data_IF_856545646047
#
_entry.id   IF_856545646047
#
_cell.length_a   1.000
_cell.length_b   1.000
_cell.length_c   1.000
_cell.angle_alpha   90.00
_cell.angle_beta   90.00
_cell.angle_gamma   90.00
#
_symmetry.space_group_name_H-M   'P 1'
#
loop_
_entity.id
_entity.type
_entity.pdbx_description
1 polymer ?
#
# COMPACT_ATOMS: atom_id res chain seq x y z
N UNK A 1 -10.66 -5.24 -22.98
CA UNK A 1 -11.63 -6.29 -22.63
C UNK A 1 -11.74 -6.39 -21.41
N UNK A 2 -13.03 -7.33 -21.29
CA UNK A 2 -13.20 -7.95 -19.88
C UNK A 2 -12.32 -8.98 -19.44
N UNK A 3 -12.03 -8.67 -18.04
CA UNK A 3 -11.30 -9.49 -17.26
C UNK A 3 -12.08 -11.24 -16.79
N UNK A 4 -11.30 -11.88 -17.40
CA UNK A 4 -11.89 -13.39 -17.34
C UNK A 4 -10.99 -13.93 -15.79
N UNK A 5 -11.91 -13.59 -14.66
CA UNK A 5 -11.02 -14.34 -13.48
C UNK A 5 -11.81 -15.78 -13.61
N UNK A 6 -10.91 -16.60 -13.13
CA UNK A 6 -11.17 -17.87 -12.52
C UNK A 6 -11.98 -18.16 -11.37
N UNK A 7 -12.92 -18.10 -11.44
CA UNK A 7 -13.81 -18.14 -9.96
C UNK A 7 -14.37 -19.99 -9.50
N UNK A 8 -14.39 -20.10 -8.16
CA UNK A 8 -14.68 -21.07 -7.25
C UNK A 8 -16.45 -21.78 -7.58
N UNK A 9 -16.88 -22.65 -7.57
CA UNK A 9 -17.92 -23.80 -7.64
C UNK A 9 -18.97 -22.64 -7.07
N UNK A 10 -20.07 -22.54 -7.43
CA UNK A 10 -22.05 -21.62 -7.55
C UNK A 10 -21.45 -19.68 -7.01
N UNK A 11 -19.73 -19.19 -7.69
CA UNK A 11 -19.83 -18.04 -7.96
C UNK A 11 -19.91 -17.36 -8.99
N UNK A 12 -20.90 -16.35 -9.50
CA UNK A 12 -20.59 -16.05 -10.54
C UNK A 12 -19.90 -14.41 -11.06
N UNK A 13 -19.41 -13.80 -11.92
CA UNK A 13 -19.00 -12.70 -12.35
C UNK A 13 -19.18 -11.40 -11.50
N UNK A 14 -20.69 -11.51 -11.50
CA UNK A 14 -21.50 -10.68 -11.21
C UNK A 14 -21.57 -10.29 -9.08
N UNK A 15 -20.99 -11.54 -9.03
CA UNK A 15 -20.83 -11.37 -7.83
C UNK A 15 -19.67 -10.74 -7.14
N UNK A 16 -18.74 -10.17 -8.29
CA UNK A 16 -17.78 -9.58 -7.48
C UNK A 16 -17.94 -8.03 -7.95
N UNK A 17 -17.32 -7.22 -7.47
CA UNK A 17 -17.45 -6.07 -7.25
C UNK A 17 -16.58 -5.14 -7.95
N UNK A 18 -16.39 -4.09 -8.17
CA UNK A 18 -15.30 -3.27 -9.13
C UNK A 18 -13.83 -3.62 -9.28
N UNK A 19 -13.10 -3.55 -10.34
CA UNK A 19 -12.17 -3.62 -10.61
C UNK A 19 -11.38 -2.57 -9.89
N UNK A 20 -10.39 -2.75 -9.24
CA UNK A 20 -9.32 -1.77 -8.83
C UNK A 20 -7.97 -1.82 -9.43
N UNK A 21 -7.37 -1.15 -9.99
CA UNK A 21 -6.37 -0.66 -10.64
C UNK A 21 -4.98 -0.88 -9.23
N UNK A 22 -4.41 -1.92 -9.69
CA UNK A 22 -2.71 -1.79 -8.41
C UNK A 22 -1.92 -1.55 -9.44
N UNK A 23 -0.59 -0.72 -8.88
CA UNK A 23 0.59 -1.23 -9.46
C UNK A 23 1.55 -1.81 -8.36
N UNK A 24 2.10 -2.79 -8.99
CA UNK A 24 2.81 -3.61 -8.28
C UNK A 24 4.14 -3.01 -7.89
N UNK A 25 4.27 -3.37 -6.49
CA UNK A 25 5.54 -2.83 -5.79
C UNK A 25 6.74 -4.20 -6.13
N UNK A 26 6.32 -5.47 -5.64
CA UNK A 26 7.25 -6.63 -6.19
C UNK A 26 6.09 -7.98 -6.54
N UNK A 27 6.82 -8.47 -7.58
CA UNK A 27 6.40 -9.72 -7.68
C UNK A 27 6.55 -10.97 -7.52
N UNK A 28 7.61 -10.74 -6.80
CA UNK A 28 8.33 -12.15 -6.04
C UNK A 28 7.57 -12.54 -5.32
N UNK A 29 7.58 -13.77 -4.51
CA UNK A 29 7.12 -14.74 -3.34
C UNK A 29 8.23 -14.34 -2.22
N UNK A 30 7.18 -14.43 -1.30
CA UNK A 30 8.19 -14.18 0.18
C UNK A 30 7.56 -15.56 1.38
N UNK A 31 8.35 -16.62 1.30
CA UNK A 31 8.57 -17.62 2.61
C UNK A 31 7.29 -17.19 3.61
N UNK A 32 6.61 -17.77 4.14
CA UNK A 32 5.95 -17.44 5.41
C UNK A 32 7.29 -17.62 6.65
N UNK A 33 8.03 -18.54 6.69
CA UNK A 33 9.45 -18.55 7.32
C UNK A 33 9.79 -17.79 7.76
N UNK A 34 10.01 -17.00 6.41
CA UNK A 34 10.87 -15.78 6.71
C UNK A 34 10.11 -14.40 7.46
N UNK A 35 8.61 -14.30 7.19
CA UNK A 35 7.59 -13.13 8.06
C UNK A 35 7.22 -14.39 10.08
N UNK A 36 7.80 -15.23 10.32
CA UNK A 36 6.96 -16.24 11.49
C UNK A 36 7.46 -14.88 12.66
N UNK A 37 8.27 -14.23 12.38
CA UNK A 37 8.55 -13.48 13.80
C UNK A 37 8.03 -12.11 13.99
N UNK A 38 7.00 -11.92 12.98
CA UNK A 38 5.81 -10.49 12.74
C UNK A 38 4.45 -11.00 13.42
N UNK A 39 3.59 -10.35 13.84
CA UNK A 39 2.68 -10.90 14.36
C UNK A 39 1.83 -9.24 14.22
N UNK A 40 0.23 -9.55 13.85
CA UNK A 40 -0.18 -8.20 13.69
C UNK A 40 -0.88 -7.88 14.66
N UNK A 41 -1.37 -6.90 15.77
CA UNK A 41 -1.91 -6.32 16.57
C UNK A 41 -3.43 -6.60 16.24
N UNK A 42 -4.15 -5.98 14.83
CA UNK A 42 -4.94 -5.47 14.72
C UNK A 42 -5.73 -7.49 14.56
N UNK A 43 -5.20 -8.10 14.86
CA UNK A 43 -5.19 -10.03 14.91
C UNK A 43 -4.93 -10.23 16.04
N UNK A 44 -5.34 -9.60 17.26
CA UNK A 44 -4.97 -10.60 18.20
C UNK A 44 -3.40 -10.88 18.68
N UNK A 45 -2.27 -10.08 18.19
CA UNK A 45 -1.60 -10.94 17.85
C UNK A 45 -0.82 -11.85 16.98
N UNK A 46 -1.76 -12.79 16.38
CA UNK A 46 -1.57 -13.51 15.29
C UNK A 46 -0.03 -13.42 14.91
N UNK A 47 0.51 -14.40 14.36
CA UNK A 47 1.33 -14.92 13.21
C UNK A 47 0.61 -13.82 12.34
N UNK A 48 1.58 -12.89 11.64
CA UNK A 48 1.18 -12.07 9.83
C UNK A 48 0.67 -12.56 9.04
N UNK A 49 0.76 -14.08 8.72
CA UNK A 49 0.17 -14.86 8.00
C UNK A 49 -1.01 -15.77 8.33
N UNK A 50 -1.64 -15.32 9.29
CA UNK A 50 -3.39 -15.62 9.66
C UNK A 50 -3.85 -14.82 9.56
N UNK A 51 -5.25 -14.21 8.60
CA UNK A 51 -6.19 -13.87 8.37
C UNK A 51 -6.66 -14.12 7.23
N UNK A 52 -8.29 -13.85 7.36
CA UNK A 52 -8.81 -14.14 5.93
C UNK A 52 -8.94 -13.27 5.11
N UNK A 53 -9.56 -12.85 4.05
CA UNK A 53 -9.51 -12.07 3.16
C UNK A 53 -10.12 -11.17 3.30
N UNK A 54 -9.19 -9.87 3.02
CA UNK A 54 -9.57 -8.18 3.59
C UNK A 54 -8.82 -7.87 4.92
N UNK A 55 -8.41 -9.09 5.80
CA UNK A 55 -7.70 -8.97 7.29
C UNK A 55 -7.14 -7.10 7.22
N UNK A 56 -7.16 -6.61 7.45
CA UNK A 56 -6.28 -5.42 7.83
C UNK A 56 -4.92 -5.70 8.50
N UNK A 57 -3.50 -4.81 8.57
CA UNK A 57 -2.43 -4.82 9.68
C UNK A 57 -1.76 -3.75 9.60
N UNK A 58 -1.57 -3.75 10.88
CA UNK A 58 -1.40 -2.94 11.40
C UNK A 58 -0.12 -1.90 10.69
N UNK A 59 -0.03 -0.82 11.09
CA UNK A 59 0.79 0.18 10.39
C UNK A 59 2.46 -0.52 10.14
N UNK A 60 3.23 -0.61 11.17
CA UNK A 60 4.24 -1.58 11.58
C UNK A 60 4.60 -2.65 11.03
N UNK A 61 3.64 -3.41 11.55
CA UNK A 61 3.67 -4.54 11.37
C UNK A 61 3.44 -5.14 9.75
N UNK A 62 2.91 -4.51 9.24
CA UNK A 62 2.86 -4.30 7.59
C UNK A 62 4.27 -3.52 6.63
N UNK A 63 4.78 -2.50 7.64
CA UNK A 63 5.98 -1.72 6.84
C UNK A 63 6.94 -2.75 6.88
N UNK A 64 7.30 -3.87 7.96
CA UNK A 64 8.11 -4.48 8.16
C UNK A 64 8.07 -5.88 7.09
N UNK A 65 6.81 -6.32 7.15
CA UNK A 65 6.43 -7.76 5.99
C UNK A 65 6.66 -7.58 4.80
N UNK A 66 6.53 -5.83 4.21
CA UNK A 66 6.82 -5.66 3.12
C UNK A 66 8.52 -5.20 3.15
N UNK A 67 9.20 -5.00 3.74
CA UNK A 67 10.50 -4.97 3.77
C UNK A 67 11.56 -6.24 3.50
N UNK A 68 10.50 -7.33 4.01
CA UNK A 68 10.98 -8.57 3.86
C UNK A 68 11.23 -9.23 2.36
N UNK A 69 10.38 -8.39 1.72
CA UNK A 69 10.22 -9.01 0.54
C UNK A 69 11.76 -8.69 -0.22
N UNK A 70 12.45 -9.67 -1.49
CA UNK A 70 13.42 -9.42 -2.24
C UNK A 70 13.33 -8.40 -3.26
N UNK A 71 14.16 -7.76 -3.79
CA UNK A 71 13.94 -6.76 -4.36
C UNK A 71 13.32 -7.59 -6.10
N UNK A 72 12.67 -6.61 -6.28
CA UNK A 72 12.26 -6.47 -7.96
C UNK A 72 12.62 -5.74 -8.87
N UNK A 73 13.92 -6.11 -9.89
CA UNK A 73 14.40 -5.88 -11.04
C UNK A 73 13.26 -5.37 -11.76
N UNK A 74 12.33 -5.78 -12.32
CA UNK A 74 11.43 -5.76 -12.94
C UNK A 74 10.18 -4.54 -13.07
N UNK A 75 10.48 -3.78 -11.83
CA UNK A 75 9.66 -2.93 -11.25
C UNK A 75 10.28 -1.93 -10.84
N UNK A 76 9.41 -0.54 -12.02
CA UNK A 76 10.30 0.71 -11.35
C UNK A 76 9.60 1.60 -10.44
N UNK A 77 9.75 1.59 -9.36
CA UNK A 77 8.98 2.47 -8.03
C UNK A 77 9.27 4.21 -8.40
N UNK A 78 9.98 4.30 -9.19
CA UNK A 78 9.91 5.84 -9.63
C UNK A 78 8.57 6.41 -10.23
N UNK A 79 8.01 5.23 -11.04
CA UNK A 79 6.24 5.80 -11.40
C UNK A 79 6.17 5.42 -10.73
N UNK A 80 5.73 4.61 -9.81
CA UNK A 80 4.86 4.43 -8.41
C UNK A 80 4.98 5.90 -7.66
N UNK A 81 5.80 6.31 -7.10
CA UNK A 81 6.25 7.64 -6.32
C UNK A 81 5.93 9.02 -7.25
N UNK A 82 6.07 8.74 -8.13
CA UNK A 82 5.72 10.10 -9.09
C UNK A 82 3.95 10.13 -9.29
N UNK A 83 3.93 8.70 -9.69
CA UNK A 83 1.68 8.76 -9.55
C UNK A 83 1.42 9.43 -8.35
N UNK A 84 1.68 9.44 -7.50
CA UNK A 84 0.78 9.22 -5.92
C UNK A 84 2.09 10.88 -5.76
N UNK A 85 2.79 11.48 -5.99
CA UNK A 85 3.12 13.00 -4.96
C UNK A 85 2.04 13.78 -6.56
N UNK A 86 2.08 13.35 -7.82
CA UNK A 86 0.93 14.07 -8.74
C UNK A 86 -0.35 13.34 -8.07
N UNK A 87 -1.04 12.74 -7.63
CA UNK A 87 -2.00 12.55 -6.72
C UNK A 87 -2.20 13.37 -6.22
N UNK A 88 -1.72 13.27 -4.80
CA UNK A 88 -1.53 14.47 -3.14
C UNK A 88 -1.51 15.88 -4.01
N UNK A 89 -0.55 15.88 -4.76
CA UNK A 89 -0.57 17.78 -5.12
C UNK A 89 -2.13 18.13 -6.02
N UNK A 90 -2.80 17.02 -6.21
CA UNK A 90 -4.13 17.36 -7.22
C UNK A 90 -5.21 17.47 -6.14
N UNK A 91 -5.35 16.65 -5.05
CA UNK A 91 -5.74 17.19 -3.65
C UNK A 91 -5.68 17.91 -2.66
N UNK A 92 -4.17 18.21 -2.94
CA UNK A 92 -3.73 19.63 -2.37
C UNK A 92 -4.23 20.70 -2.81
N UNK A 93 -4.39 20.95 -4.03
CA UNK A 93 -4.84 22.09 -4.64
C UNK A 93 -6.05 22.78 -3.51
N UNK A 94 -5.35 23.81 -3.08
CA UNK A 94 -6.54 24.64 -2.58
C UNK A 94 -7.11 25.63 -3.82
N UNK A 95 -8.76 25.03 -3.67
CA UNK A 95 -9.37 26.09 -4.23
C UNK A 95 -9.12 27.50 -4.02
N UNK A 96 -8.94 28.39 -5.33
CA UNK A 96 -8.54 29.33 -5.13
C UNK A 96 -9.57 30.23 -3.66
N UNK A 97 -9.22 30.63 -2.77
CA UNK A 97 -9.65 31.67 -1.84
C UNK A 97 -8.49 31.79 -0.59
N UNK A 98 -7.59 33.12 -1.27
CA UNK A 98 -6.87 33.65 -0.31
C UNK A 98 -5.97 33.26 0.79
N UNK A 99 -4.77 34.49 0.33
CA UNK A 99 -3.50 34.26 0.86
C UNK A 99 -2.87 33.28 1.69
N UNK A 100 -1.21 33.07 1.26
CA UNK A 100 -0.59 32.25 2.05
C UNK A 100 -0.04 32.60 3.45
N UNK A 101 -0.31 31.77 4.44
CA UNK A 101 0.47 31.69 5.81
C UNK A 101 1.74 31.09 5.40
N UNK A 102 2.57 31.86 6.13
CA UNK A 102 4.34 31.42 6.40
C UNK A 102 4.50 29.78 6.86
N UNK A 103 5.52 29.28 6.27
CA UNK A 103 5.83 27.43 6.45
C UNK A 103 6.62 27.19 6.98
N UNK A 104 7.13 27.16 8.08
CA UNK A 104 8.33 26.35 8.61
C UNK A 104 8.95 25.27 7.68
N UNK A 105 10.20 25.19 7.53
CA UNK A 105 10.85 24.17 7.05
C UNK A 105 11.17 22.86 8.26
N UNK A 106 10.38 21.95 7.91
CA UNK A 106 10.61 20.19 8.19
C UNK A 106 12.05 19.78 7.33
N UNK A 107 12.86 19.45 8.33
CA UNK A 107 14.40 18.58 7.99
C UNK A 107 13.61 17.26 7.34
N UNK A 108 14.61 17.21 6.36
CA UNK A 108 14.51 16.39 5.04
C UNK A 108 14.85 14.77 5.80
N UNK A 109 14.30 13.71 5.97
CA UNK A 109 14.49 12.55 6.88
C UNK A 109 14.42 11.32 6.45
N UNK A 110 15.05 10.82 5.66
CA UNK A 110 15.38 9.68 5.01
C UNK A 110 14.42 9.08 3.74
N UNK A 111 15.20 8.99 2.60
CA UNK A 111 14.44 8.57 1.35
C UNK A 111 14.00 7.37 1.30
N UNK A 112 13.81 6.68 2.55
CA UNK A 112 13.67 4.76 1.90
C UNK A 112 12.52 5.24 3.69
N UNK A 113 12.70 5.81 4.21
CA UNK A 113 10.95 5.85 5.43
C UNK A 113 10.45 6.88 4.68
N UNK A 114 11.01 7.67 4.23
CA UNK A 114 9.48 8.21 3.52
C UNK A 114 8.88 7.80 2.75
N UNK A 115 9.57 6.51 1.83
CA UNK A 115 8.86 5.96 0.97
C UNK A 115 7.88 5.05 1.13
N UNK A 116 8.17 3.98 2.10
CA UNK A 116 6.87 3.07 2.76
C UNK A 116 5.99 3.99 3.47
N UNK A 117 6.22 5.39 4.68
CA UNK A 117 5.56 6.08 5.04
C UNK A 117 4.57 6.75 3.81
N UNK A 118 4.97 6.98 2.82
CA UNK A 118 4.26 7.32 1.75
C UNK A 118 3.20 6.11 1.63
N UNK A 119 3.87 5.37 0.72
CA UNK A 119 2.97 4.17 0.56
C UNK A 119 2.01 3.72 1.01
N UNK A 120 2.53 3.28 2.56
CA UNK A 120 1.38 3.27 3.55
C UNK A 120 0.24 4.38 4.15
N UNK A 121 1.16 5.36 4.43
CA UNK A 121 0.02 6.16 4.54
C UNK A 121 -1.04 6.75 3.64
N UNK A 122 -0.56 6.78 2.72
CA UNK A 122 -1.45 6.61 1.58
C UNK A 122 -2.93 6.04 1.51
N UNK A 123 -2.51 4.79 1.31
CA UNK A 123 -3.45 3.19 1.79
C UNK A 123 -4.09 3.69 3.40
N UNK A 124 -3.55 4.51 4.22
CA UNK A 124 -4.60 4.14 5.64
C UNK A 124 -5.82 5.50 5.52
N UNK A 125 -5.08 6.28 4.48
CA UNK A 125 -5.71 7.50 3.79
C UNK A 125 -7.19 7.12 3.55
N UNK A 126 -7.27 5.97 2.54
CA UNK A 126 -8.20 5.46 1.37
C UNK A 126 -9.11 4.44 2.24
N UNK A 127 -9.03 4.29 3.13
CA UNK A 127 -10.13 3.25 4.19
C UNK A 127 -10.79 4.12 4.92
#
# INVERSE_FOLDING_TARGET
SPIHWVLPAGMNAKMLGGVFKIDWICRRELPFTKSAHLTNPWNEHKPVKIGRDGQEIELECGTQLCLLFPPDESIDLYQVIHKMRHKRRMHSQPRSRGRPSRREPLRDVGRLETFFGLIIGTCVRIT
#
